data_IF_869168347577
#
_entry.id   IF_869168347577
#
_cell.length_a   1.000
_cell.length_b   1.000
_cell.length_c   1.000
_cell.angle_alpha   90.00
_cell.angle_beta   90.00
_cell.angle_gamma   90.00
#
_symmetry.space_group_name_H-M   'P 1'
#
loop_
_entity.id
_entity.type
_entity.pdbx_description
1 polymer ?
#
# COMPACT_ATOMS: atom_id res chain seq x y z
N UNK A 1 7.29 -15.62 10.90
CA UNK A 1 8.72 -14.48 11.47
C UNK A 1 7.71 -12.97 11.83
N UNK A 2 8.26 -12.70 13.02
CA UNK A 2 7.47 -11.44 13.35
C UNK A 2 8.84 -10.31 12.60
N UNK A 3 7.67 -9.60 11.53
CA UNK A 3 8.88 -8.39 11.27
C UNK A 3 9.76 -7.87 11.92
N UNK A 4 10.66 -6.89 11.46
CA UNK A 4 11.51 -6.15 12.15
C UNK A 4 10.91 -5.34 13.30
N UNK A 5 11.01 -4.59 14.33
CA UNK A 5 10.65 -3.81 15.36
C UNK A 5 11.11 -2.36 14.52
N UNK A 6 10.97 -1.47 13.93
CA UNK A 6 11.00 -0.39 13.07
C UNK A 6 11.24 0.78 13.91
N UNK A 7 12.10 1.33 14.54
CA UNK A 7 12.03 2.40 15.25
C UNK A 7 12.57 4.02 14.89
N UNK A 8 11.54 4.84 14.46
CA UNK A 8 12.26 5.78 13.93
C UNK A 8 12.62 7.20 15.22
N UNK A 9 14.10 7.04 14.94
CA UNK A 9 14.65 8.42 15.94
C UNK A 9 13.87 10.23 16.14
N UNK A 10 13.62 10.75 17.10
CA UNK A 10 12.87 11.78 17.09
C UNK A 10 11.50 11.49 16.38
N UNK A 11 10.78 10.75 16.12
CA UNK A 11 9.52 10.89 15.64
C UNK A 11 8.49 9.95 16.18
N UNK A 12 7.31 10.82 16.79
CA UNK A 12 6.20 10.11 17.36
C UNK A 12 4.89 9.57 16.42
N UNK A 13 5.04 10.38 15.62
CA UNK A 13 3.93 9.67 14.60
C UNK A 13 3.23 8.29 14.44
N UNK A 14 2.40 8.38 13.36
CA UNK A 14 1.55 7.09 13.31
C UNK A 14 2.79 6.21 11.69
N UNK A 15 3.53 5.28 11.98
CA UNK A 15 3.76 4.66 10.67
C UNK A 15 2.89 3.64 9.82
N UNK A 16 2.86 3.75 8.60
CA UNK A 16 2.48 2.41 8.11
C UNK A 16 3.52 1.84 7.10
N UNK A 17 3.35 0.89 6.71
CA UNK A 17 4.24 0.07 5.77
C UNK A 17 4.38 -1.49 5.32
N UNK A 18 4.59 -2.10 4.57
CA UNK A 18 4.46 -3.26 4.38
C UNK A 18 5.93 -3.87 4.15
N UNK A 19 5.99 -5.41 5.04
CA UNK A 19 7.29 -5.93 4.90
C UNK A 19 7.53 -7.51 3.98
N UNK A 20 8.58 -7.70 3.39
CA UNK A 20 8.13 -8.68 2.58
C UNK A 20 9.89 -9.64 3.15
N UNK A 21 10.21 -10.57 3.04
CA UNK A 21 11.04 -11.56 3.21
C UNK A 21 11.05 -12.71 2.28
N UNK A 22 11.91 -12.29 1.16
CA UNK A 22 12.26 -13.64 0.23
C UNK A 22 13.16 -14.59 0.46
N UNK A 23 13.59 -16.02 0.62
CA UNK A 23 14.83 -17.11 0.25
C UNK A 23 15.15 -16.72 -1.14
N UNK A 24 16.33 -16.37 -1.26
CA UNK A 24 17.09 -16.43 -2.51
C UNK A 24 17.74 -17.50 -2.79
N UNK A 25 18.66 -18.31 -1.90
CA UNK A 25 19.32 -19.53 -1.78
C UNK A 25 19.27 -20.16 -0.49
N UNK A 26 20.22 -21.00 -0.56
CA UNK A 26 20.20 -21.83 0.34
C UNK A 26 21.08 -21.07 1.62
N UNK A 27 20.56 -20.76 2.84
CA UNK A 27 20.56 -20.17 4.19
C UNK A 27 20.70 -18.55 3.88
N UNK A 28 20.44 -17.88 2.45
CA UNK A 28 20.14 -16.57 2.07
C UNK A 28 18.56 -15.72 1.88
N UNK A 29 18.67 -14.89 2.29
CA UNK A 29 17.31 -14.54 2.32
C UNK A 29 17.16 -12.92 2.23
N UNK A 30 16.71 -12.07 1.13
CA UNK A 30 16.30 -10.84 0.79
C UNK A 30 15.06 -10.17 1.62
N UNK A 31 14.99 -9.47 2.98
CA UNK A 31 13.77 -8.46 2.81
C UNK A 31 13.71 -7.44 2.08
N UNK A 32 12.68 -7.07 2.02
CA UNK A 32 12.61 -5.41 1.78
C UNK A 32 11.23 -5.44 2.79
N UNK A 33 11.65 -3.91 3.21
CA UNK A 33 10.83 -2.84 4.06
C UNK A 33 10.85 -1.85 3.70
N UNK A 34 9.12 -1.33 3.75
CA UNK A 34 8.71 0.03 3.20
C UNK A 34 8.35 0.00 4.37
N UNK A 35 8.09 1.97 4.79
CA UNK A 35 7.83 2.35 5.38
C UNK A 35 7.43 3.80 5.18
N UNK A 36 6.12 4.21 5.65
CA UNK A 36 5.45 5.55 5.39
C UNK A 36 5.42 6.12 7.03
N UNK A 37 5.74 7.24 6.67
CA UNK A 37 5.79 8.58 7.78
C UNK A 37 4.80 9.88 6.68
N UNK A 38 4.27 10.16 8.30
CA UNK A 38 3.34 11.35 7.72
C UNK A 38 3.75 12.18 7.87
N UNK A 39 4.99 12.80 7.82
CA UNK A 39 5.41 13.83 7.60
C UNK A 39 7.09 13.84 6.77
N UNK A 40 7.19 14.74 5.91
CA UNK A 40 8.16 15.22 5.17
C UNK A 40 9.31 15.32 6.11
N UNK A 41 10.59 14.59 5.56
CA UNK A 41 11.78 14.99 6.49
C UNK A 41 12.76 14.82 5.46
N UNK A 42 14.01 15.47 5.49
CA UNK A 42 15.57 15.93 4.70
C UNK A 42 16.43 14.31 5.13
N UNK A 43 16.36 13.69 6.11
CA UNK A 43 16.66 12.70 6.44
C UNK A 43 16.20 12.23 7.94
N UNK A 44 16.07 10.88 7.68
CA UNK A 44 15.60 10.17 8.87
C UNK A 44 16.83 9.12 9.29
N UNK A 45 16.74 8.93 10.46
CA UNK A 45 17.34 7.85 11.05
C UNK A 45 16.64 7.16 11.62
N UNK A 46 17.00 5.56 11.49
CA UNK A 46 15.89 4.56 11.76
C UNK A 46 17.08 3.20 12.11
N UNK A 47 16.19 2.45 13.37
CA UNK A 47 16.93 1.54 13.98
C UNK A 47 16.21 -0.28 13.65
N UNK A 48 16.70 -0.70 13.22
CA UNK A 48 15.71 -2.16 13.16
C UNK A 48 16.27 -2.73 13.82
N UNK A 49 15.53 -3.47 14.45
CA UNK A 49 15.73 -4.61 15.54
C UNK A 49 14.91 -6.10 15.21
N UNK A 50 15.75 -7.23 15.25
CA UNK A 50 15.38 -8.28 14.58
C UNK A 50 15.77 -9.39 16.03
N UNK A 51 14.85 -9.65 16.49
CA UNK A 51 14.74 -10.79 17.80
C UNK A 51 15.07 -12.24 17.91
N UNK A 52 13.94 -12.11 16.49
CA UNK A 52 13.93 -13.72 15.94
C UNK A 52 13.91 -13.67 14.45
N UNK A 53 14.87 -14.64 13.98
CA UNK A 53 14.78 -15.28 12.20
C UNK A 53 14.54 -16.43 12.47
N UNK A 54 13.06 -16.89 11.47
CA UNK A 54 12.50 -18.22 11.26
C UNK A 54 12.27 -18.63 9.94
N UNK A 55 12.21 -19.58 9.60
CA UNK A 55 11.66 -20.13 8.22
C UNK A 55 10.30 -20.79 8.59
N UNK A 56 9.20 -19.57 8.14
CA UNK A 56 8.11 -20.22 8.07
C UNK A 56 7.82 -20.58 6.67
N UNK A 57 7.95 -21.06 6.10
CA UNK A 57 7.68 -22.50 4.75
C UNK A 57 7.68 -23.80 5.35
N UNK A 58 7.78 -23.95 6.73
CA UNK A 58 8.29 -25.54 7.42
C UNK A 58 7.50 -25.93 8.53
N UNK A 59 6.64 -26.75 8.46
CA UNK A 59 5.63 -27.10 9.86
C UNK A 59 7.05 -27.48 11.21
N UNK A 60 8.04 -27.14 10.71
CA UNK A 60 9.16 -27.77 11.69
C UNK A 60 10.33 -26.79 11.52
N UNK A 61 9.46 -25.12 11.23
CA UNK A 61 10.46 -23.77 11.63
C UNK A 61 11.33 -24.05 12.56
N UNK A 62 12.52 -24.10 12.52
CA UNK A 62 13.53 -23.26 13.61
C UNK A 62 14.01 -22.10 13.76
N UNK A 63 13.25 -21.46 14.52
CA UNK A 63 13.41 -19.56 14.99
C UNK A 63 14.82 -20.23 15.64
N UNK A 64 15.72 -18.77 15.32
CA UNK A 64 16.93 -18.40 15.56
C UNK A 64 16.87 -17.22 16.54
N UNK A 65 16.57 -17.52 17.94
CA UNK A 65 16.91 -15.94 18.22
C UNK A 65 18.10 -15.44 18.44
N UNK A 66 18.05 -14.29 18.59
CA UNK A 66 19.29 -13.29 18.32
C UNK A 66 18.74 -11.60 18.84
N UNK A 67 20.12 -10.58 19.02
CA UNK A 67 19.39 -9.37 18.49
C UNK A 67 20.09 -8.67 18.03
N UNK A 68 19.96 -8.28 16.55
CA UNK A 68 20.24 -7.41 15.82
C UNK A 68 20.06 -6.22 15.50
N UNK A 69 20.89 -5.61 15.75
CA UNK A 69 20.01 -4.12 15.49
C UNK A 69 21.11 -3.57 14.63
N UNK A 70 20.30 -2.74 13.72
CA UNK A 70 21.08 -1.87 12.29
C UNK A 70 20.50 -0.24 12.82
N UNK A 71 21.89 0.34 12.60
CA UNK A 71 21.16 1.63 12.74
C UNK A 71 21.33 2.20 11.05
N UNK A 72 20.48 2.74 10.76
CA UNK A 72 20.12 3.23 9.14
C UNK A 72 19.78 4.75 9.13
N UNK A 73 20.90 5.61 8.39
CA UNK A 73 20.75 7.13 7.93
C UNK A 73 20.38 6.91 6.28
N UNK A 74 18.92 7.58 6.61
CA UNK A 74 18.76 7.92 4.78
C UNK A 74 18.43 9.49 4.31
N UNK A 75 19.09 9.92 3.79
CA UNK A 75 18.84 10.90 3.16
C UNK A 75 17.44 11.12 2.16
N UNK A 76 16.79 12.24 2.09
CA UNK A 76 15.60 12.21 1.56
C UNK A 76 16.43 12.22 -0.21
N UNK A 77 16.02 12.18 -1.10
CA UNK A 77 16.28 12.33 -2.19
C UNK A 77 14.80 13.62 -3.30
N UNK A 78 15.50 14.23 -4.25
CA UNK A 78 15.21 15.24 -4.54
C UNK A 78 13.61 15.24 -5.05
N UNK A 79 12.50 15.86 -4.52
CA UNK A 79 11.25 15.40 -4.97
C UNK A 79 10.48 16.30 -6.26
N UNK A 80 10.07 16.62 -7.03
CA UNK A 80 9.21 17.22 -7.45
C UNK A 80 7.94 16.80 -7.82
N UNK A 81 6.90 17.33 -6.78
CA UNK A 81 5.47 17.41 -6.99
C UNK A 81 4.69 17.55 -8.19
N UNK A 82 3.82 17.52 -8.70
CA UNK A 82 3.20 17.92 -9.79
C UNK A 82 1.69 18.02 -9.22
N UNK A 83 0.86 18.50 -9.40
CA UNK A 83 -0.80 18.84 -8.66
C UNK A 83 -1.62 17.86 -10.05
N UNK A 84 -2.15 17.10 -10.34
CA UNK A 84 -2.96 16.28 -11.20
C UNK A 84 -4.32 16.90 -11.32
N UNK A 85 -5.06 17.02 -9.98
CA UNK A 85 -6.79 16.92 -9.84
C UNK A 85 -7.44 16.32 -10.73
N UNK A 86 -7.33 14.83 -11.41
CA UNK A 86 -8.27 14.44 -12.36
C UNK A 86 -8.86 13.48 -11.26
N UNK A 87 -10.23 13.39 -11.74
CA UNK A 87 -11.11 12.59 -11.36
C UNK A 87 -12.00 11.74 -12.42
N UNK A 88 -12.39 10.53 -11.80
CA UNK A 88 -13.11 9.53 -12.93
C UNK A 88 -14.67 8.99 -11.92
N UNK A 89 -15.25 8.50 -12.30
CA UNK A 89 -16.77 8.41 -11.68
C UNK A 89 -17.38 7.51 -12.48
N UNK A 90 -17.92 6.06 -11.96
CA UNK A 90 -18.99 5.20 -12.24
C UNK A 90 -19.45 4.71 -11.10
N UNK A 91 -20.72 4.35 -10.99
CA UNK A 91 -21.43 3.44 -10.37
C UNK A 91 -21.57 3.57 -8.88
N UNK A 92 -21.09 4.60 -8.68
CA UNK A 92 -21.13 5.35 -7.07
C UNK A 92 -20.04 5.58 -6.53
N UNK A 93 -18.94 5.17 -7.33
CA UNK A 93 -17.45 5.18 -7.07
C UNK A 93 -17.16 6.25 -7.63
N UNK A 94 -16.19 7.38 -7.07
CA UNK A 94 -15.33 8.24 -7.77
C UNK A 94 -13.98 8.52 -7.17
N UNK A 95 -12.96 8.34 -8.28
CA UNK A 95 -11.47 8.57 -7.40
C UNK A 95 -11.16 9.73 -8.12
N UNK A 96 -9.92 10.37 -7.25
CA UNK A 96 -9.50 11.83 -7.53
C UNK A 96 -7.90 11.31 -7.37
N UNK A 97 -7.41 11.41 -8.57
CA UNK A 97 -6.03 11.72 -8.73
C UNK A 97 -5.19 13.37 -7.73
N UNK A 98 -4.69 13.04 -6.93
CA UNK A 98 -4.63 14.60 -6.34
C UNK A 98 -3.62 14.92 -7.41
N UNK A 99 -2.17 14.17 -6.90
CA UNK A 99 -0.54 14.27 -7.31
C UNK A 99 -0.29 13.26 -7.84
N UNK A 100 1.41 13.72 -7.94
CA UNK A 100 2.02 12.46 -8.59
C UNK A 100 3.54 13.30 -8.06
N UNK A 101 4.51 12.56 -6.97
CA UNK A 101 5.71 12.84 -7.05
C UNK A 101 6.64 11.74 -7.76
N UNK A 102 7.69 12.17 -7.42
CA UNK A 102 8.86 12.32 -8.40
C UNK A 102 9.82 11.91 -7.89
N UNK A 103 11.00 11.60 -7.71
CA UNK A 103 12.28 11.02 -6.84
C UNK A 103 13.03 10.51 -8.29
N UNK A 104 14.69 10.23 -8.48
CA UNK A 104 15.31 9.78 -9.14
C UNK A 104 14.95 7.89 -9.16
N UNK A 105 14.59 7.45 -8.63
CA UNK A 105 14.33 6.22 -7.91
C UNK A 105 13.03 5.76 -8.01
N UNK A 106 12.05 6.98 -8.19
CA UNK A 106 10.54 6.64 -7.81
C UNK A 106 9.68 7.43 -7.77
N UNK A 107 8.08 6.91 -7.82
CA UNK A 107 7.64 7.84 -8.54
C UNK A 107 6.26 7.41 -7.31
N UNK A 108 5.49 8.16 -6.77
CA UNK A 108 4.21 8.03 -5.78
C UNK A 108 3.03 8.87 -6.73
N UNK A 109 1.86 8.29 -6.62
CA UNK A 109 0.45 8.56 -6.89
C UNK A 109 -0.32 9.06 -5.69
N UNK A 110 -0.76 10.32 -5.31
CA UNK A 110 -1.76 10.60 -4.15
C UNK A 110 -2.98 10.25 -4.46
N UNK A 111 -4.06 9.79 -4.15
CA UNK A 111 -5.31 9.50 -4.68
C UNK A 111 -6.24 9.82 -3.53
N UNK A 112 -7.62 10.10 -3.77
CA UNK A 112 -8.63 9.54 -2.44
C UNK A 112 -10.32 9.43 -3.62
N UNK A 113 -11.08 8.53 -2.14
CA UNK A 113 -11.94 8.18 -3.08
C UNK A 113 -13.46 8.66 -2.26
N UNK A 114 -14.58 8.19 -3.31
CA UNK A 114 -15.89 8.81 -2.61
C UNK A 114 -16.60 7.67 -3.01
N UNK A 115 -17.43 7.19 -1.94
CA UNK A 115 -18.10 6.44 -2.29
C UNK A 115 -19.65 6.65 -1.81
N UNK A 116 -21.03 6.38 -2.52
CA UNK A 116 -22.07 6.60 -2.30
C UNK A 116 -22.61 5.58 -1.41
N UNK A 117 -23.44 6.26 -0.88
CA UNK A 117 -23.96 5.50 0.03
C UNK A 117 -24.98 4.47 0.28
N UNK A 118 -25.45 4.06 -0.91
CA UNK A 118 -25.99 3.29 -1.61
C UNK A 118 -25.06 1.68 -1.97
N UNK A 119 -23.83 2.28 -2.69
CA UNK A 119 -22.96 1.18 -2.24
C UNK A 119 -22.14 0.74 -0.65
N UNK A 120 -22.00 1.98 0.03
CA UNK A 120 -21.70 1.61 1.44
C UNK A 120 -22.59 0.64 2.19
N UNK A 121 -24.12 0.57 2.42
CA UNK A 121 -24.79 -0.26 2.50
C UNK A 121 -25.06 -1.76 1.93
N UNK A 122 -24.18 -1.74 0.80
CA UNK A 122 -24.32 -3.20 -0.14
C UNK A 122 -23.20 -4.02 0.56
N UNK A 123 -22.24 -2.56 0.53
CA UNK A 123 -20.80 -3.49 0.11
C UNK A 123 -20.13 -3.39 1.62
N UNK A 124 -19.51 -4.57 2.27
CA UNK A 124 -18.48 -4.01 3.67
C UNK A 124 -17.52 -3.03 3.35
N UNK A 125 -16.62 -3.75 1.89
CA UNK A 125 -15.57 -3.32 1.55
C UNK A 125 -16.23 -2.60 0.13
N UNK A 126 -15.11 -1.16 -0.17
CA UNK A 126 -15.09 -1.11 -1.72
C UNK A 126 -13.72 -0.23 -1.44
N UNK A 127 -12.84 -0.60 -2.49
CA UNK A 127 -11.50 -0.28 -2.61
C UNK A 127 -10.73 -0.15 -3.85
N UNK A 128 -10.32 0.56 -4.14
CA UNK A 128 -9.28 1.19 -5.46
C UNK A 128 -7.58 1.05 -5.26
N UNK A 129 -7.18 -0.31 -5.20
CA UNK A 129 -5.96 -0.16 -5.09
C UNK A 129 -5.08 0.41 -6.29
N UNK A 130 -4.70 1.40 -6.72
CA UNK A 130 -3.84 1.71 -8.33
C UNK A 130 -2.05 0.66 -7.61
N UNK A 131 -2.17 -0.49 -8.32
CA UNK A 131 -1.41 -1.11 -8.26
C UNK A 131 -0.71 -1.48 -9.68
N UNK A 132 -1.36 -0.98 -10.81
CA UNK A 132 -0.25 -1.01 -11.72
C UNK A 132 -0.65 0.53 -12.57
N UNK A 133 0.61 0.60 -13.10
CA UNK A 133 0.27 1.96 -14.52
C UNK A 133 0.76 2.32 -15.36
N UNK A 134 1.09 2.48 -16.75
CA UNK A 134 1.03 2.34 -17.86
C UNK A 134 1.62 3.99 -18.12
N UNK A 135 2.75 3.83 -18.95
CA UNK A 135 3.25 5.03 -19.73
C UNK A 135 2.94 4.92 -20.98
N UNK A 136 3.31 6.02 -21.71
CA UNK A 136 2.79 6.29 -23.32
C UNK A 136 3.92 5.94 -23.97
N UNK A 137 5.10 4.63 -23.68
CA UNK A 137 5.98 4.20 -24.58
C UNK A 137 5.94 2.34 -24.38
N UNK A 138 4.50 2.12 -23.35
CA UNK A 138 4.34 1.13 -23.47
C UNK A 138 4.94 0.44 -21.67
N UNK A 139 5.31 1.03 -21.07
CA UNK A 139 5.91 0.67 -19.68
C UNK A 139 5.85 0.40 -18.68
N UNK A 140 5.02 -0.50 -18.03
CA UNK A 140 4.38 -1.13 -16.80
C UNK A 140 5.07 -1.39 -15.68
N UNK A 141 4.47 -0.38 -14.76
CA UNK A 141 4.97 0.12 -13.44
C UNK A 141 3.67 -0.46 -12.23
N UNK A 142 4.40 -1.34 -11.38
CA UNK A 142 4.07 -2.40 -10.39
C UNK A 142 4.14 -1.43 -9.22
N UNK A 143 3.21 -1.47 -8.57
CA UNK A 143 3.14 -0.89 -7.44
C UNK A 143 4.19 -1.58 -6.28
N UNK A 144 5.02 -1.07 -5.90
CA UNK A 144 5.91 -1.67 -4.48
C UNK A 144 5.47 -1.89 -3.09
N UNK A 145 4.39 -0.28 -3.04
CA UNK A 145 3.21 -0.65 -1.95
C UNK A 145 2.03 0.30 -2.26
N UNK A 146 1.08 -0.30 -1.61
CA UNK A 146 -0.58 0.62 -1.28
C UNK A 146 -0.51 0.88 0.11
N UNK A 147 -0.78 2.17 0.61
CA UNK A 147 -1.15 2.39 1.68
C UNK A 147 -2.54 3.39 1.52
N UNK A 148 -3.65 2.96 2.02
CA UNK A 148 -4.63 4.21 2.72
C UNK A 148 -4.54 4.67 4.15
N UNK A 149 -5.24 5.56 4.10
CA UNK A 149 -5.41 6.13 5.45
C UNK A 149 -6.91 6.58 5.37
N UNK A 150 -7.42 5.37 6.44
CA UNK A 150 -8.95 5.85 6.67
C UNK A 150 -8.53 7.25 7.10
N UNK A 151 -9.80 7.74 6.39
CA UNK A 151 -10.21 9.61 6.71
C UNK A 151 -11.00 9.22 7.84
N UNK A 152 -11.40 10.55 8.56
CA UNK A 152 -11.84 10.92 9.55
C UNK A 152 -13.55 10.18 9.12
N UNK A 153 -13.92 10.36 8.45
CA UNK A 153 -15.00 10.35 7.54
C UNK A 153 -15.59 8.42 8.01
N UNK A 154 -14.80 7.65 7.87
CA UNK A 154 -14.91 6.25 7.97
C UNK A 154 -13.92 5.59 7.07
N UNK A 155 -14.63 4.13 6.72
CA UNK A 155 -13.20 2.87 5.88
C UNK A 155 -13.96 3.54 4.40
N UNK A 156 -14.77 4.49 3.80
CA UNK A 156 -15.24 4.65 2.30
C UNK A 156 -14.40 5.88 2.01
N UNK A 157 -14.24 6.77 2.78
CA UNK A 157 -13.25 8.06 2.55
C UNK A 157 -12.31 8.44 2.77
N UNK A 158 -11.20 8.16 2.41
CA UNK A 158 -9.42 7.55 2.36
C UNK A 158 -8.72 8.09 1.63
N UNK A 159 -7.95 8.97 1.85
CA UNK A 159 -6.45 9.15 1.20
C UNK A 159 -5.98 8.26 1.13
N UNK A 160 -5.30 8.09 -0.12
CA UNK A 160 -4.42 6.40 -0.57
C UNK A 160 -3.13 7.16 -0.96
N UNK A 161 -2.23 6.54 -1.02
CA UNK A 161 -0.95 6.67 -1.89
C UNK A 161 -0.34 5.16 -2.53
N UNK A 162 0.20 5.05 -3.80
CA UNK A 162 0.52 4.17 -4.36
C UNK A 162 1.85 4.36 -5.09
N UNK A 163 2.76 3.66 -4.06
CA UNK A 163 4.33 3.78 -4.70
C UNK A 163 5.00 2.64 -6.17
N UNK A 164 6.06 3.30 -6.92
CA UNK A 164 6.28 2.72 -7.90
C UNK A 164 7.70 2.45 -8.09
N UNK A 165 8.70 2.20 -8.85
CA UNK A 165 10.00 2.19 -9.17
C UNK A 165 10.08 3.47 -10.10
N UNK A 166 11.28 3.51 -10.31
CA UNK A 166 12.21 4.32 -11.42
C UNK A 166 10.90 4.81 -12.19
N UNK A 167 10.33 6.11 -12.83
CA UNK A 167 10.04 6.31 -14.13
C UNK A 167 10.41 6.24 -15.05
N UNK A 168 10.27 6.04 -16.27
CA UNK A 168 11.20 6.15 -17.79
C UNK A 168 11.16 7.93 -17.76
N UNK A 169 12.31 8.33 -17.65
CA UNK A 169 12.55 9.59 -18.28
C UNK A 169 12.52 10.13 -19.32
N UNK A 170 12.00 9.51 -20.59
CA UNK A 170 11.41 9.94 -21.33
C UNK A 170 9.64 9.73 -21.87
N UNK A 171 9.15 8.80 -21.05
CA UNK A 171 8.05 9.05 -20.65
C UNK A 171 6.64 10.56 -20.71
N UNK A 172 5.99 10.45 -21.19
CA UNK A 172 5.29 11.70 -21.15
C UNK A 172 4.07 11.60 -20.70
N UNK A 173 3.40 10.81 -20.53
CA UNK A 173 2.15 10.96 -20.00
C UNK A 173 2.04 9.53 -19.32
N UNK A 174 1.23 9.12 -18.14
CA UNK A 174 1.02 8.12 -17.21
C UNK A 174 -0.15 8.00 -17.81
N UNK A 175 -1.02 6.45 -17.41
CA UNK A 175 -2.30 5.91 -17.78
C UNK A 175 -2.21 4.62 -16.80
N UNK A 176 -3.49 5.33 -16.17
CA UNK A 176 -4.42 4.86 -14.52
C UNK A 176 -5.48 4.24 -15.22
N UNK A 177 -5.70 2.96 -14.70
CA UNK A 177 -6.94 1.87 -14.97
C UNK A 177 -7.58 1.92 -14.08
N UNK A 178 -8.42 2.62 -13.24
CA UNK A 178 -8.62 1.86 -11.68
C UNK A 178 -9.41 1.01 -11.61
N UNK A 179 -9.52 -0.03 -10.98
CA UNK A 179 -9.87 -1.50 -10.74
C UNK A 179 -10.67 -1.25 -9.60
N UNK A 180 -11.82 -1.51 -9.43
CA UNK A 180 -12.97 -1.29 -8.09
C UNK A 180 -13.07 -2.40 -7.53
N UNK A 181 -12.91 -2.67 -6.36
CA UNK A 181 -13.35 -4.04 -5.46
C UNK A 181 -14.37 -4.02 -5.09
N UNK A 182 -15.47 -4.91 -4.68
CA UNK A 182 -16.61 -4.82 -4.07
C UNK A 182 -16.59 -5.60 -3.36
N UNK A 183 -16.80 -6.27 -1.82
CA UNK A 183 -16.36 -7.50 -1.18
C UNK A 183 -17.13 -6.71 0.13
N UNK A 184 -17.55 -8.29 0.12
CA UNK A 184 -18.70 -8.64 1.86
C UNK A 184 -17.81 -8.72 2.54
N UNK A 185 -16.72 -9.85 2.22
CA UNK A 185 -15.95 -10.80 3.20
C UNK A 185 -15.19 -9.57 4.52
N UNK A 186 -15.46 -9.98 5.30
CA UNK A 186 -14.90 -9.74 6.50
C UNK A 186 -13.05 -10.41 6.31
N UNK A 187 -12.31 -9.77 6.08
CA UNK A 187 -10.76 -9.86 6.64
C UNK A 187 -10.88 -9.55 8.07
N UNK A 188 -10.70 -10.88 8.75
CA UNK A 188 -10.10 -10.74 9.94
C UNK A 188 -8.70 -10.36 10.25
N UNK A 189 -8.31 -9.01 10.43
CA UNK A 189 -7.40 -9.10 10.91
C UNK A 189 -6.91 -10.38 12.03
N UNK A 190 -5.85 -10.91 12.16
CA UNK A 190 -5.26 -11.69 12.94
C UNK A 190 -4.53 -11.00 14.01
N UNK A 191 -5.71 -10.19 14.64
CA UNK A 191 -4.79 -9.43 16.18
C UNK A 191 -3.94 -10.87 16.73
N UNK A 192 -3.20 -10.14 17.16
CA UNK A 192 -2.05 -10.91 18.15
C UNK A 192 -2.51 -11.04 19.69
N UNK A 193 -2.87 -12.29 19.82
CA UNK A 193 -3.16 -12.00 20.74
C UNK A 193 -4.03 -13.73 21.22
N UNK A 194 -3.43 -14.83 22.25
CA UNK A 194 -3.91 -16.15 22.15
C UNK A 194 -5.14 -16.47 22.89
N UNK A 195 -6.09 -16.54 21.30
CA UNK A 195 -7.47 -16.84 21.22
C UNK A 195 -7.54 -18.34 20.48
N UNK A 196 -8.27 -19.14 20.61
CA UNK A 196 -8.61 -20.21 19.81
C UNK A 196 -9.28 -19.70 18.97
N UNK A 197 -9.03 -20.09 17.60
CA UNK A 197 -9.21 -19.82 16.46
C UNK A 197 -10.74 -20.21 16.65
N UNK A 198 -11.76 -19.36 16.74
CA UNK A 198 -13.14 -19.28 16.40
C UNK A 198 -13.24 -19.39 14.64
N UNK A 199 -13.99 -20.11 14.35
CA UNK A 199 -14.39 -20.35 12.87
C UNK A 199 -15.25 -18.92 12.96
N UNK A 200 -15.06 -17.89 12.68
CA UNK A 200 -15.79 -16.60 12.61
C UNK A 200 -15.93 -16.82 10.60
N UNK A 201 -15.76 -17.62 10.20
CA UNK A 201 -16.83 -17.18 8.91
C UNK A 201 -17.71 -16.64 8.94
N UNK A 202 -17.67 -15.34 7.73
CA UNK A 202 -18.73 -14.72 7.48
C UNK A 202 -19.85 -15.43 7.45
N UNK A 203 -20.76 -15.74 8.11
CA UNK A 203 -22.08 -15.66 7.57
C UNK A 203 -22.19 -15.00 6.47
N UNK A 204 -21.95 -15.72 4.99
CA UNK A 204 -22.78 -14.58 3.77
C UNK A 204 -24.43 -14.61 4.44
N UNK A 205 -24.42 -13.90 4.69
CA UNK A 205 -26.17 -13.21 4.72
C UNK A 205 -26.61 -13.26 3.19
N UNK A 206 -27.34 -14.64 2.88
CA UNK A 206 -27.85 -14.60 1.71
C UNK A 206 -28.49 -13.55 0.34
N UNK A 207 -28.51 -12.35 1.26
CA UNK A 207 -28.76 -11.14 1.31
C UNK A 207 -27.90 -9.91 1.03
N UNK A 208 -26.93 -10.37 1.17
CA UNK A 208 -25.40 -9.46 0.84
C UNK A 208 -25.23 -9.94 -0.65
N UNK A 209 -25.19 -8.60 -1.73
CA UNK A 209 -24.45 -8.90 -3.24
C UNK A 209 -22.88 -9.63 -3.24
N UNK A 210 -23.43 -10.33 -4.14
CA UNK A 210 -21.68 -11.27 -4.13
C UNK A 210 -20.55 -10.24 -4.43
N UNK A 211 -19.27 -10.16 -4.15
CA UNK A 211 -17.78 -9.88 -4.61
C UNK A 211 -18.51 -9.22 -6.37
N UNK A 212 -17.68 -8.39 -6.50
CA UNK A 212 -18.00 -8.21 -7.64
C UNK A 212 -16.62 -6.87 -7.82
N UNK A 213 -16.30 -6.73 -9.59
CA UNK A 213 -15.25 -5.83 -9.91
C UNK A 213 -15.63 -5.27 -11.06
N UNK A 214 -15.29 -4.12 -11.00
CA UNK A 214 -15.21 -3.06 -12.68
C UNK A 214 -14.22 -2.22 -12.31
N UNK A 215 -13.95 -1.70 -13.71
CA UNK A 215 -13.30 -0.60 -14.05
C UNK A 215 -13.98 0.55 -14.18
N UNK A 216 -13.29 1.95 -13.81
CA UNK A 216 -13.74 3.24 -14.14
C UNK A 216 -12.81 3.13 -15.10
N UNK A 217 -12.97 4.22 -16.06
CA UNK A 217 -12.59 4.95 -17.24
C UNK A 217 -11.22 5.40 -17.12
N UNK A 218 -10.23 5.72 -17.94
CA UNK A 218 -8.81 5.91 -17.51
C UNK A 218 -8.35 6.93 -17.33
N UNK A 219 -7.69 7.26 -16.53
CA UNK A 219 -7.09 8.33 -16.08
C UNK A 219 -5.82 8.86 -16.73
N UNK A 220 -5.69 9.89 -17.66
CA UNK A 220 -4.23 10.31 -18.63
C UNK A 220 -3.48 11.59 -17.66
N UNK A 221 -2.33 11.07 -17.01
CA UNK A 221 -1.99 12.05 -16.62
C UNK A 221 -0.34 12.51 -17.49
N UNK A 222 -0.45 14.05 -17.82
CA UNK A 222 0.70 14.85 -18.53
C UNK A 222 1.59 14.82 -17.33
N UNK A 223 2.75 14.39 -18.25
CA UNK A 223 3.92 14.34 -16.96
C UNK A 223 5.03 15.24 -17.01
N UNK A 224 4.93 16.56 -16.31
CA UNK A 224 5.99 17.53 -16.22
C UNK A 224 7.23 17.45 -16.33
N UNK A 225 8.18 17.87 -17.34
CA UNK A 225 9.59 18.18 -17.31
C UNK A 225 10.46 18.70 -16.53
#
# INVERSE_FOLDING_TARGET
MNGPRVTIKDYNGGTGGSSGVKRVAENTYVGEETITIDEERKAINFELNFTDIGDMSSENSKEISGNWKFKINLKALDNVKQMVNKTTEKNGVQLNIESISKTSATFTLNYSQEISKDLQEKYFIVDIPIEEVKDDLGNVYKATSVSTNEGSEGRYAGKSMSSFGELNPNATKLIITPKVHLSNNVHQESGNGEGKAVDTSPTIDENHPKNYEFTLDDIVIELKK
#
